data_IF_071482110887
#
_entry.id   IF_071482110887
#
_cell.length_a   1.000
_cell.length_b   1.000
_cell.length_c   1.000
_cell.angle_alpha   90.00
_cell.angle_beta   90.00
_cell.angle_gamma   90.00
#
_symmetry.space_group_name_H-M   'P 1'
#
loop_
_entity.id
_entity.type
_entity.pdbx_description
1 polymer ?
#
# COMPACT_ATOMS: atom_id res chain seq x y z
N UNK A 1 -33.11 -25.24 13.87
CA UNK A 1 -32.40 -24.56 14.59
C UNK A 1 -31.02 -24.11 13.51
N UNK A 2 -30.67 -24.97 12.35
CA UNK A 2 -30.24 -24.86 11.60
C UNK A 2 -29.59 -23.59 10.73
N UNK A 3 -30.93 -23.45 10.18
CA UNK A 3 -31.99 -21.89 9.35
C UNK A 3 -31.42 -21.14 10.07
N UNK A 4 -31.78 -20.85 10.89
CA UNK A 4 -31.43 -19.61 11.74
C UNK A 4 -30.40 -18.84 12.20
N UNK A 5 -29.58 -19.76 12.67
CA UNK A 5 -27.75 -19.28 12.36
C UNK A 5 -27.41 -19.04 11.12
N UNK A 6 -27.96 -19.34 10.29
CA UNK A 6 -27.52 -18.67 8.94
C UNK A 6 -27.93 -17.67 8.35
N UNK A 7 -29.25 -17.52 9.22
CA UNK A 7 -29.51 -16.08 8.85
C UNK A 7 -29.21 -14.77 10.03
N UNK A 8 -28.88 -14.83 11.26
CA UNK A 8 -28.19 -14.57 11.83
C UNK A 8 -26.94 -14.01 11.33
N UNK A 9 -26.10 -14.94 10.95
CA UNK A 9 -25.03 -14.56 10.15
C UNK A 9 -25.19 -13.80 9.51
N UNK A 10 -25.58 -13.83 8.51
CA UNK A 10 -25.77 -12.56 6.87
C UNK A 10 -26.46 -11.47 7.55
N UNK A 11 -27.21 -11.28 8.54
CA UNK A 11 -27.54 -10.19 9.20
C UNK A 11 -26.47 -9.03 10.13
N UNK A 12 -25.10 -9.75 10.45
CA UNK A 12 -24.66 -9.69 11.30
C UNK A 12 -23.20 -8.97 10.36
N UNK A 13 -23.36 -9.31 9.59
CA UNK A 13 -22.64 -9.00 8.21
C UNK A 13 -22.67 -7.64 7.19
N UNK A 14 -24.34 -8.05 7.22
CA UNK A 14 -25.06 -6.74 6.33
C UNK A 14 -24.77 -5.38 7.24
N UNK A 15 -24.92 -5.54 8.87
CA UNK A 15 -24.85 -4.26 9.75
C UNK A 15 -23.24 -3.73 9.76
N UNK A 16 -22.51 -4.04 9.05
CA UNK A 16 -21.43 -3.78 9.33
C UNK A 16 -21.14 -2.06 8.68
N UNK A 17 -20.90 -1.05 9.58
CA UNK A 17 -20.85 0.35 8.90
C UNK A 17 -19.69 0.15 7.82
N UNK A 18 -20.49 0.88 6.35
CA UNK A 18 -19.66 1.22 6.04
C UNK A 18 -18.57 2.80 6.00
N UNK A 19 -17.91 2.65 6.45
CA UNK A 19 -17.61 3.76 6.95
C UNK A 19 -16.43 4.69 6.26
N UNK A 20 -17.65 5.79 5.86
CA UNK A 20 -17.63 6.77 4.85
C UNK A 20 -16.49 7.19 4.86
N UNK A 21 -15.30 6.87 3.25
CA UNK A 21 -14.15 7.64 3.61
C UNK A 21 -13.92 8.97 3.82
N UNK A 22 -13.29 10.11 4.55
CA UNK A 22 -13.63 11.39 4.71
C UNK A 22 -12.53 12.09 3.87
N UNK A 23 -12.57 13.07 3.11
CA UNK A 23 -10.73 14.06 2.88
C UNK A 23 -9.66 13.99 3.73
N UNK A 24 -10.19 14.32 5.11
CA UNK A 24 -9.62 14.21 6.36
C UNK A 24 -8.56 12.60 6.32
N UNK A 25 -9.27 11.73 5.84
CA UNK A 25 -8.64 10.16 6.40
C UNK A 25 -7.45 10.19 5.24
N UNK A 26 -7.87 11.02 4.17
CA UNK A 26 -7.21 10.53 2.56
C UNK A 26 -5.33 11.52 3.69
N UNK A 27 -5.50 12.72 3.71
CA UNK A 27 -4.75 13.35 4.19
C UNK A 27 -3.44 12.46 5.00
N UNK A 28 -4.38 12.11 5.85
CA UNK A 28 -3.58 11.19 7.57
C UNK A 28 -3.18 9.91 6.74
N UNK A 29 -4.00 9.02 5.54
CA UNK A 29 -3.32 8.55 5.39
C UNK A 29 -1.73 8.69 4.15
N UNK A 30 -1.77 9.82 4.09
CA UNK A 30 -0.33 10.36 3.06
C UNK A 30 0.57 10.26 4.11
N UNK A 31 -0.25 11.26 4.94
CA UNK A 31 1.21 10.95 6.19
C UNK A 31 2.01 10.13 6.48
N UNK A 32 0.50 9.02 6.56
CA UNK A 32 1.14 7.52 7.24
C UNK A 32 1.74 6.79 6.16
N UNK A 33 1.48 6.90 4.92
CA UNK A 33 1.99 6.08 3.92
C UNK A 33 3.29 6.03 3.43
N UNK A 34 3.47 7.74 3.37
CA UNK A 34 4.39 8.30 2.33
C UNK A 34 6.02 8.15 3.29
N UNK A 35 6.26 7.34 4.30
CA UNK A 35 7.87 7.11 4.70
C UNK A 35 7.97 5.51 4.13
N UNK A 36 6.98 4.69 3.81
CA UNK A 36 7.45 3.31 3.13
C UNK A 36 7.73 3.61 1.41
N UNK A 37 7.64 4.69 1.32
CA UNK A 37 7.92 5.12 -0.77
C UNK A 37 9.25 5.46 -0.65
N UNK A 38 9.45 4.77 -1.22
CA UNK A 38 11.41 4.55 -2.01
C UNK A 38 11.61 5.14 -3.38
N UNK A 39 12.70 6.01 -3.47
CA UNK A 39 13.29 5.84 -4.85
C UNK A 39 14.22 4.88 -5.59
N UNK A 40 13.75 4.25 -6.53
CA UNK A 40 14.51 2.72 -7.47
C UNK A 40 15.50 3.58 -8.34
N UNK A 41 16.56 3.40 -8.25
CA UNK A 41 18.28 3.53 -8.82
C UNK A 41 19.21 2.81 -9.33
N UNK A 42 19.60 3.01 -10.10
CA UNK A 42 21.21 2.44 -10.13
C UNK A 42 22.83 3.56 -10.22
N UNK A 43 23.28 3.03 -8.95
CA UNK A 43 24.41 3.76 -9.04
C UNK A 43 25.55 3.14 -9.77
N UNK A 44 26.08 3.96 -10.87
CA UNK A 44 27.79 3.28 -11.24
C UNK A 44 28.17 4.67 -11.62
N UNK A 45 29.45 4.23 -10.35
CA UNK A 45 30.42 5.18 -10.31
C UNK A 45 31.10 5.75 -11.53
N UNK A 46 30.83 5.21 -12.45
CA UNK A 46 32.10 5.74 -14.19
C UNK A 46 31.23 5.64 -15.10
N UNK A 47 29.63 6.18 -14.74
CA UNK A 47 28.32 6.24 -15.84
C UNK A 47 28.37 8.06 -15.81
N UNK A 48 28.34 8.53 -16.63
CA UNK A 48 27.47 9.93 -16.65
C UNK A 48 26.27 9.75 -17.02
N UNK A 49 25.20 10.37 -16.29
CA UNK A 49 24.85 10.33 -14.80
C UNK A 49 25.14 8.82 -14.33
N UNK A 50 26.34 9.79 -12.66
CA UNK A 50 26.49 8.15 -12.08
C UNK A 50 25.13 7.52 -11.52
N UNK A 51 23.98 8.48 -11.19
CA UNK A 51 22.69 8.18 -10.53
C UNK A 51 22.01 8.01 -12.01
N UNK A 52 21.33 7.28 -12.00
CA UNK A 52 20.00 6.88 -12.57
C UNK A 52 18.90 6.89 -12.16
N UNK A 53 17.77 6.76 -12.39
CA UNK A 53 16.77 7.09 -11.51
C UNK A 53 15.24 6.14 -12.49
N UNK A 54 14.45 5.03 -12.11
CA UNK A 54 14.05 4.35 -12.89
C UNK A 54 12.32 4.56 -12.69
N UNK A 55 11.95 4.56 -11.09
CA UNK A 55 10.76 4.85 -11.06
C UNK A 55 10.56 4.99 -9.30
N UNK A 56 9.51 4.09 -8.86
CA UNK A 56 9.29 4.01 -7.10
C UNK A 56 8.86 2.78 -6.80
N UNK A 57 8.89 2.48 -5.59
CA UNK A 57 8.47 1.40 -4.70
C UNK A 57 8.12 1.33 -3.72
N UNK A 58 7.74 0.76 -2.93
CA UNK A 58 6.93 0.59 -1.34
C UNK A 58 7.89 -0.43 -0.74
N UNK A 59 8.39 -0.20 0.60
CA UNK A 59 8.71 -1.08 1.44
C UNK A 59 7.55 -1.87 2.00
N UNK A 60 7.74 -3.25 2.44
CA UNK A 60 6.44 -4.14 2.83
C UNK A 60 7.47 -4.94 4.28
N UNK A 61 6.68 -5.19 5.05
CA UNK A 61 7.19 -5.86 6.12
C UNK A 61 7.54 -5.61 7.05
N UNK A 62 9.09 -5.92 7.32
CA UNK A 62 10.59 -5.08 8.23
C UNK A 62 11.05 -4.28 7.33
N UNK A 63 10.15 -3.66 6.51
CA UNK A 63 11.21 -2.59 5.51
C UNK A 63 12.18 -3.31 4.74
N UNK A 64 12.80 -4.51 4.91
CA UNK A 64 14.10 -5.20 3.80
C UNK A 64 13.61 -5.20 2.82
N UNK A 65 12.04 -5.19 2.06
CA UNK A 65 11.69 -6.09 0.93
C UNK A 65 10.87 -4.75 0.92
N UNK A 66 11.40 -4.52 -0.91
CA UNK A 66 10.78 -3.55 -1.89
C UNK A 66 9.89 -3.81 -2.90
N UNK A 67 8.65 -3.90 -2.86
CA UNK A 67 7.90 -3.95 -3.95
C UNK A 67 7.76 -2.99 -5.48
N UNK A 68 7.83 -2.73 -6.49
CA UNK A 68 7.61 -2.24 -7.62
C UNK A 68 7.53 -2.67 -9.38
N UNK A 69 6.86 -2.06 -9.93
CA UNK A 69 6.72 -2.52 -11.55
C UNK A 69 7.69 -3.26 -12.18
N UNK A 70 7.11 -4.02 -13.05
CA UNK A 70 8.20 -4.69 -13.44
C UNK A 70 8.93 -4.06 -15.04
N UNK A 71 8.66 -3.03 -14.91
CA UNK A 71 9.23 -2.04 -16.13
C UNK A 71 10.00 -1.30 -15.84
N UNK A 72 10.10 -1.18 -14.44
CA UNK A 72 10.95 -0.18 -13.37
C UNK A 72 12.65 -0.76 -13.29
N UNK A 73 12.49 -2.10 -13.57
CA UNK A 73 14.02 -2.96 -13.68
C UNK A 73 14.59 -2.94 -14.80
#
# INVERSE_FOLDING_TARGET
MRSAVRGIVCAVFCTAPLAAASAADLTQTVVTVKPSVVAIATQMKTRSPAIAFFGTGFAVGDGSTVLTNAHVL
#
